data_IF_520626325246
#
_entry.id   IF_520626325246
#
_cell.length_a   1.000
_cell.length_b   1.000
_cell.length_c   1.000
_cell.angle_alpha   90.00
_cell.angle_beta   90.00
_cell.angle_gamma   90.00
#
_symmetry.space_group_name_H-M   'P 1'
#
loop_
_entity.id
_entity.type
_entity.pdbx_description
1 polymer ?
#
# COMPACT_ATOMS: atom_id res chain seq x y z
N UNK A 1 21.89 17.44 -9.48
CA UNK A 1 21.06 17.92 -8.64
C UNK A 1 20.40 16.98 -7.98
N UNK A 2 20.36 15.71 -7.06
CA UNK A 2 19.21 15.00 -6.98
C UNK A 2 18.12 15.50 -6.21
N UNK A 3 16.78 15.35 -6.51
CA UNK A 3 15.94 15.59 -5.93
C UNK A 3 15.33 15.67 -4.51
N UNK A 4 15.62 16.31 -3.46
CA UNK A 4 15.23 15.68 -2.10
C UNK A 4 14.26 14.68 -2.22
N UNK A 5 14.53 13.87 -1.23
CA UNK A 5 13.88 12.48 -0.99
C UNK A 5 12.76 12.64 -0.14
N UNK A 6 12.17 13.67 0.64
CA UNK A 6 10.62 13.62 1.00
C UNK A 6 9.72 14.13 -0.07
N UNK A 7 10.48 14.67 -1.03
CA UNK A 7 9.34 14.57 -2.35
C UNK A 7 8.60 13.52 -2.94
N UNK A 8 9.84 12.16 -2.53
CA UNK A 8 9.81 11.02 -3.72
C UNK A 8 8.66 9.89 -2.73
N UNK A 9 8.13 9.67 -3.51
CA UNK A 9 6.78 8.52 -2.34
C UNK A 9 5.49 9.50 -2.12
N UNK A 10 4.07 8.91 -1.89
CA UNK A 10 3.15 8.93 -1.39
C UNK A 10 3.20 10.10 -0.53
N UNK A 11 3.92 10.23 0.70
CA UNK A 11 3.85 11.34 1.64
C UNK A 11 4.25 12.76 0.39
N UNK A 12 5.48 12.69 -0.36
CA UNK A 12 5.73 14.12 -1.17
C UNK A 12 4.75 14.77 -2.11
N UNK A 13 3.49 13.35 -2.84
CA UNK A 13 2.56 14.06 -3.00
C UNK A 13 1.54 14.75 -2.45
N UNK A 14 0.80 14.04 -1.46
CA UNK A 14 0.20 14.57 0.09
C UNK A 14 0.52 15.83 0.49
N UNK A 15 1.77 16.16 0.85
CA UNK A 15 2.06 17.00 1.11
C UNK A 15 1.89 18.26 0.03
N UNK A 16 1.94 18.33 -1.39
CA UNK A 16 2.23 19.22 -2.34
C UNK A 16 0.65 19.39 -2.58
N UNK A 17 -0.15 18.78 -2.33
CA UNK A 17 -1.96 18.73 -2.59
C UNK A 17 -2.10 19.74 -1.57
N UNK A 18 -1.31 19.30 -0.08
CA UNK A 18 -2.06 19.78 1.20
C UNK A 18 -1.53 21.60 1.19
N UNK A 19 -0.42 21.29 0.97
CA UNK A 19 0.16 23.03 0.83
C UNK A 19 -0.44 23.97 -0.51
N UNK A 20 -1.19 23.36 -1.67
CA UNK A 20 -1.89 23.86 -2.45
C UNK A 20 -2.88 24.32 -1.84
N UNK A 21 -3.63 23.47 -1.32
CA UNK A 21 -4.99 23.45 -0.60
C UNK A 21 -5.18 24.66 0.45
N UNK A 22 -4.17 24.67 1.41
CA UNK A 22 -3.85 26.01 2.34
C UNK A 22 -3.70 27.17 1.35
N UNK A 23 -3.39 27.40 0.71
CA UNK A 23 -2.45 28.72 -0.64
C UNK A 23 -3.85 29.14 -0.72
N UNK A 24 -4.84 28.22 -1.47
CA UNK A 24 -6.19 28.36 -2.20
C UNK A 24 -7.18 28.80 -0.92
N UNK A 25 -6.93 27.98 -0.03
CA UNK A 25 -7.74 28.60 0.97
C UNK A 25 -7.69 30.33 1.64
N UNK A 26 -6.53 30.10 1.99
CA UNK A 26 -5.53 31.65 2.46
C UNK A 26 -5.68 32.65 1.60
N UNK A 27 -6.10 32.52 0.30
CA UNK A 27 -6.10 33.27 -1.03
C UNK A 27 -7.49 33.33 -1.03
N UNK A 28 -8.48 32.48 -0.56
CA UNK A 28 -9.61 32.75 -1.01
C UNK A 28 -10.29 33.75 0.13
N UNK A 29 -9.96 33.58 1.74
CA UNK A 29 -10.45 34.50 2.71
C UNK A 29 -9.77 35.74 2.50
N UNK A 30 -8.44 35.77 2.07
CA UNK A 30 -7.74 37.13 1.57
C UNK A 30 -8.70 38.32 0.59
N UNK A 31 -9.07 37.64 -0.15
CA UNK A 31 -9.75 38.05 -1.37
C UNK A 31 -11.03 38.69 -0.75
N UNK A 32 -11.63 37.74 0.10
CA UNK A 32 -13.34 37.74 0.89
C UNK A 32 -13.18 39.26 1.94
N UNK A 33 -11.83 39.41 2.51
CA UNK A 33 -12.02 40.09 3.29
C UNK A 33 -11.81 41.55 2.83
N UNK A 34 -11.09 41.83 1.22
CA UNK A 34 -10.85 42.94 0.78
C UNK A 34 -11.91 43.15 -0.39
N UNK A 35 -13.44 42.96 -0.20
CA UNK A 35 -13.94 42.93 -1.05
C UNK A 35 -14.46 42.45 -2.42
N UNK A 36 -13.65 41.48 -2.57
CA UNK A 36 -13.36 41.23 -3.99
C UNK A 36 -14.00 39.19 -3.94
N UNK A 37 -15.29 39.56 -3.97
CA UNK A 37 -16.16 38.39 -3.95
C UNK A 37 -16.02 37.43 -5.13
N UNK A 38 -15.90 37.66 -6.09
CA UNK A 38 -15.42 37.08 -7.20
C UNK A 38 -14.19 35.95 -7.31
N UNK A 39 -13.11 36.80 -6.89
CA UNK A 39 -11.65 36.32 -6.57
C UNK A 39 -12.06 35.14 -5.42
N UNK A 40 -13.05 35.25 -4.44
CA UNK A 40 -13.06 34.52 -3.16
C UNK A 40 -13.64 33.47 -3.74
N UNK A 41 -14.63 33.47 -4.58
CA UNK A 41 -15.44 32.07 -4.60
C UNK A 41 -14.39 31.25 -6.15
N UNK A 42 -13.74 32.14 -6.68
CA UNK A 42 -12.98 31.21 -7.43
C UNK A 42 -12.15 30.39 -6.83
N UNK A 43 -10.96 31.25 -5.87
CA UNK A 43 -10.11 30.34 -4.93
C UNK A 43 -10.78 29.22 -4.27
N UNK A 44 -11.92 29.69 -3.83
CA UNK A 44 -12.42 28.76 -3.00
C UNK A 44 -12.69 27.60 -3.61
N UNK A 45 -13.38 27.36 -5.21
CA UNK A 45 -13.34 26.37 -5.94
C UNK A 45 -12.67 25.88 -6.30
N UNK A 46 -11.26 26.21 -6.30
CA UNK A 46 -10.10 25.54 -6.70
C UNK A 46 -9.95 25.00 -5.48
N UNK A 47 -9.92 25.19 -4.43
CA UNK A 47 -9.42 24.53 -3.06
C UNK A 47 -10.50 23.70 -3.02
N UNK A 48 -11.97 23.46 -3.40
CA UNK A 48 -12.73 22.44 -3.52
C UNK A 48 -12.47 21.06 -4.53
N UNK A 49 -12.13 21.49 -5.98
CA UNK A 49 -11.39 20.88 -6.87
C UNK A 49 -9.67 20.30 -6.31
N UNK A 50 -9.00 20.77 -5.46
CA UNK A 50 -7.82 20.13 -5.68
C UNK A 50 -8.10 19.08 -4.25
N UNK A 51 -9.07 19.18 -3.06
CA UNK A 51 -9.96 18.13 -2.44
C UNK A 51 -10.22 16.95 -2.84
N UNK A 52 -10.80 17.67 -4.05
CA UNK A 52 -12.35 16.25 -5.21
C UNK A 52 -10.58 15.55 -5.40
N UNK A 53 -9.97 15.87 -6.05
CA UNK A 53 -8.61 15.44 -6.82
C UNK A 53 -7.95 14.13 -5.90
N UNK A 54 -7.61 15.03 -4.67
CA UNK A 54 -6.58 14.31 -3.44
C UNK A 54 -7.51 12.62 -3.27
N UNK A 55 -8.64 13.19 -2.57
CA UNK A 55 -9.41 11.90 -2.16
C UNK A 55 -9.47 11.13 -3.04
N UNK A 56 -9.86 11.35 -4.58
CA UNK A 56 -9.54 10.06 -5.68
C UNK A 56 -7.82 9.39 -5.87
N UNK A 57 -7.41 10.36 -5.83
CA UNK A 57 -6.03 9.91 -5.88
C UNK A 57 -5.18 8.93 -4.44
N UNK A 58 -5.29 9.29 -3.31
CA UNK A 58 -5.83 8.70 -2.10
C UNK A 58 -6.04 7.07 -2.32
N UNK A 59 -7.34 7.31 -2.92
CA UNK A 59 -8.15 6.20 -2.42
C UNK A 59 -7.79 5.24 -3.47
N UNK A 60 -7.11 5.51 -5.05
CA UNK A 60 -6.70 4.26 -5.58
C UNK A 60 -5.29 4.10 -5.70
N UNK A 61 -4.35 5.14 -4.98
CA UNK A 61 -2.82 4.83 -4.43
C UNK A 61 -2.72 4.19 -3.06
N UNK A 62 -3.59 4.52 -2.28
CA UNK A 62 -3.37 3.89 -1.03
C UNK A 62 -4.33 2.80 -0.43
N UNK A 63 -5.64 3.64 -0.46
CA UNK A 63 -6.78 2.53 -0.05
C UNK A 63 -6.50 1.24 -0.38
N UNK A 64 -6.94 1.61 -2.20
CA UNK A 64 -7.33 -0.01 -2.69
C UNK A 64 -6.23 -0.80 -2.47
N UNK A 65 -5.02 -0.61 -2.79
CA UNK A 65 -3.70 -1.94 -2.59
C UNK A 65 -3.84 -2.00 -1.22
N UNK A 66 -3.79 -1.19 -0.10
CA UNK A 66 -3.77 -1.69 1.27
C UNK A 66 -4.94 -2.86 1.39
N UNK A 67 -6.49 -2.76 1.10
CA UNK A 67 -7.49 -3.71 1.19
C UNK A 67 -6.89 -4.73 0.50
N UNK A 68 -6.01 -4.92 -0.79
CA UNK A 68 -5.81 -5.80 -1.76
C UNK A 68 -4.99 -6.58 -1.30
N UNK A 69 -3.91 -5.78 -0.38
CA UNK A 69 -2.54 -6.75 0.01
C UNK A 69 -3.57 -7.51 1.82
N UNK A 70 -4.42 -7.12 2.45
CA UNK A 70 -5.34 -6.91 3.11
C UNK A 70 -5.67 -8.75 2.81
N UNK A 71 -6.48 -8.46 2.14
CA UNK A 71 -6.64 -10.20 1.02
C UNK A 71 -6.37 -10.87 0.88
N UNK A 72 -4.71 -10.57 0.45
CA UNK A 72 -3.47 -11.87 0.17
C UNK A 72 -3.28 -12.24 1.88
N UNK A 73 -3.54 -11.55 2.52
CA UNK A 73 -2.98 -11.47 4.09
C UNK A 73 -3.68 -13.02 4.75
N UNK A 74 -5.00 -12.35 4.25
CA UNK A 74 -6.00 -13.68 4.49
C UNK A 74 -5.82 -14.67 3.98
N UNK A 75 -5.56 -14.72 2.73
CA UNK A 75 -5.66 -16.32 1.77
C UNK A 75 -4.35 -16.96 2.40
N UNK A 76 -3.14 -16.07 2.63
CA UNK A 76 -2.11 -16.64 3.39
C UNK A 76 -2.43 -17.37 4.87
N UNK A 77 -3.35 -16.58 5.63
CA UNK A 77 -3.82 -17.09 6.80
C UNK A 77 -4.64 -18.42 7.06
N UNK A 78 -5.20 -18.31 5.37
CA UNK A 78 -6.20 -19.32 5.12
C UNK A 78 -5.28 -20.71 4.38
N UNK A 79 -4.43 -20.65 4.73
CA UNK A 79 -3.17 -22.18 3.64
C UNK A 79 -2.69 -22.02 2.63
N UNK A 80 -3.38 -20.69 1.99
CA UNK A 80 -2.73 -20.40 0.59
C UNK A 80 -1.33 -19.86 0.81
N UNK A 81 -0.46 -20.50 0.93
CA UNK A 81 0.90 -20.21 1.09
C UNK A 81 1.44 -19.91 0.03
N UNK A 82 2.52 -18.91 -0.16
CA UNK A 82 3.13 -18.27 -0.89
C UNK A 82 2.67 -17.32 -2.17
N UNK A 83 0.91 -17.14 -1.65
CA UNK A 83 0.05 -16.22 -2.78
C UNK A 83 1.28 -14.93 -2.56
N UNK A 84 1.03 -14.11 -3.57
CA UNK A 84 1.72 -13.20 -4.04
C UNK A 84 1.05 -11.93 -4.19
N UNK A 85 1.34 -10.88 -3.90
CA UNK A 85 0.75 -9.51 -4.28
C UNK A 85 0.76 -9.04 -5.32
N UNK A 86 0.53 -8.46 -6.53
CA UNK A 86 0.82 -7.57 -7.31
C UNK A 86 1.65 -5.98 -6.65
N UNK A 87 2.90 -6.22 -7.38
CA UNK A 87 3.02 -4.44 -7.12
C UNK A 87 2.83 -3.35 -7.89
N UNK A 88 2.34 -2.43 -7.40
CA UNK A 88 1.61 -1.16 -8.39
C UNK A 88 3.19 -0.75 -8.37
N UNK A 89 3.58 0.02 -7.71
CA UNK A 89 4.37 1.12 -7.85
C UNK A 89 5.93 1.00 -7.13
N UNK A 90 6.74 1.89 -7.21
CA UNK A 90 7.82 1.09 -6.09
C UNK A 90 8.11 2.44 -4.97
N UNK A 91 7.00 2.46 -4.65
CA UNK A 91 6.74 3.40 -3.40
C UNK A 91 6.86 3.08 -1.82
N UNK A 92 6.29 3.93 -0.88
CA UNK A 92 5.71 3.07 0.22
C UNK A 92 5.01 1.68 0.50
N UNK A 93 4.38 1.71 0.02
CA UNK A 93 3.28 0.45 -0.49
C UNK A 93 3.43 -0.67 -1.40
N UNK A 94 4.34 -0.23 -2.35
CA UNK A 94 5.28 -1.12 -3.03
C UNK A 94 6.20 -1.90 -2.06
N UNK A 95 7.14 -1.08 -1.41
CA UNK A 95 8.23 -1.28 -0.22
C UNK A 95 7.49 -2.56 0.46
N UNK A 96 5.94 -2.21 1.15
CA UNK A 96 5.11 -2.92 1.82
C UNK A 96 4.21 -4.59 1.12
N UNK A 97 4.09 -4.33 -0.17
CA UNK A 97 4.53 -5.44 -0.76
C UNK A 97 5.09 -6.20 -0.94
N UNK A 98 6.29 -5.69 -1.45
CA UNK A 98 7.19 -6.34 -0.68
C UNK A 98 7.36 -7.57 0.13
N UNK A 99 7.85 -7.14 1.44
CA UNK A 99 7.95 -7.18 2.32
C UNK A 99 6.42 -8.81 3.00
N UNK A 100 5.13 -8.21 2.12
CA UNK A 100 4.21 -9.26 2.30
C UNK A 100 4.40 -10.40 1.44
N UNK A 101 4.79 -10.20 -0.02
CA UNK A 101 5.49 -11.43 -0.25
C UNK A 101 6.54 -12.09 -0.42
N UNK A 102 7.47 -11.77 0.42
CA UNK A 102 8.41 -12.57 1.08
C UNK A 102 7.85 -13.50 2.26
N UNK A 103 7.38 -12.93 2.96
CA UNK A 103 6.46 -13.51 3.93
C UNK A 103 6.04 -14.33 3.62
N UNK A 104 5.19 -14.42 2.79
CA UNK A 104 4.43 -15.23 1.95
C UNK A 104 5.24 -16.40 1.36
N UNK A 105 6.47 -16.42 1.32
CA UNK A 105 7.51 -17.26 0.22
C UNK A 105 7.81 -17.81 1.64
N UNK A 106 8.24 -17.29 2.81
CA UNK A 106 9.08 -18.08 3.65
C UNK A 106 8.06 -18.96 4.07
N UNK A 107 6.73 -18.49 4.69
CA UNK A 107 5.99 -19.37 5.37
C UNK A 107 5.36 -20.89 3.89
N UNK A 108 5.29 -20.61 2.92
CA UNK A 108 5.30 -21.54 1.77
C UNK A 108 6.18 -22.63 1.95
N UNK A 109 7.72 -22.05 2.16
CA UNK A 109 9.27 -22.80 2.14
C UNK A 109 8.57 -23.55 3.81
N UNK A 110 8.89 -22.94 4.69
CA UNK A 110 8.70 -23.69 5.84
C UNK A 110 7.53 -24.66 6.15
N UNK A 111 6.79 -24.49 5.38
CA UNK A 111 5.68 -25.56 5.40
C UNK A 111 5.85 -26.68 4.00
N UNK A 112 7.01 -26.18 3.03
CA UNK A 112 7.22 -27.59 2.64
C UNK A 112 7.85 -28.63 3.13
N UNK A 113 9.02 -27.95 3.88
CA UNK A 113 10.12 -28.56 4.29
C UNK A 113 9.85 -29.72 5.64
N UNK A 114 8.73 -28.80 6.35
CA UNK A 114 7.57 -29.78 7.28
C UNK A 114 6.88 -30.62 6.52
N UNK A 115 6.04 -30.98 5.70
CA UNK A 115 5.74 -31.79 4.81
C UNK A 115 6.47 -32.98 4.41
N UNK A 116 7.67 -32.49 3.51
CA UNK A 116 8.86 -33.18 3.65
C UNK A 116 9.56 -34.46 4.27
N UNK A 117 9.39 -33.58 5.98
CA UNK A 117 10.30 -34.18 6.86
C UNK A 117 9.26 -35.24 7.75
N UNK A 118 7.64 -35.05 7.51
CA UNK A 118 6.87 -36.02 8.45
C UNK A 118 6.78 -37.18 6.61
N UNK A 119 7.20 -36.59 5.61
CA UNK A 119 7.09 -37.50 4.50
C UNK A 119 8.75 -38.60 4.78
N UNK A 120 9.51 -37.92 4.64
CA UNK A 120 10.81 -38.78 4.93
C UNK A 120 10.59 -39.64 6.43
N UNK A 121 10.53 -39.02 7.61
CA UNK A 121 10.21 -39.88 8.46
C UNK A 121 9.03 -41.34 8.55
N UNK A 122 8.05 -40.74 7.53
CA UNK A 122 6.96 -42.36 7.61
C UNK A 122 7.66 -43.16 6.61
N UNK A 123 8.34 -42.88 5.42
CA UNK A 123 8.95 -43.95 4.76
C UNK A 123 9.98 -44.86 5.05
N UNK A 124 11.09 -43.88 6.50
CA UNK A 124 11.85 -44.73 6.93
C UNK A 124 11.39 -45.50 8.04
N UNK A 125 10.11 -45.62 8.64
CA UNK A 125 9.26 -45.75 9.69
C UNK A 125 8.73 -47.34 9.13
N UNK A 126 8.04 -47.28 7.95
CA UNK A 126 7.37 -48.01 6.98
C UNK A 126 8.74 -49.32 6.60
N UNK A 127 9.77 -48.63 6.48
CA UNK A 127 10.73 -49.99 6.26
C UNK A 127 10.89 -51.30 7.35
N UNK A 128 11.25 -51.13 8.38
CA UNK A 128 11.32 -52.10 9.18
C UNK A 128 10.39 -53.34 9.91
N UNK A 129 9.45 -52.53 9.77
CA UNK A 129 7.92 -53.14 10.12
C UNK A 129 7.36 -54.49 9.29
N UNK A 130 8.35 -54.46 8.13
CA UNK A 130 7.90 -55.97 7.85
C UNK A 130 9.16 -56.94 7.85
N UNK A 131 10.20 -56.65 8.50
CA UNK A 131 11.56 -57.22 8.34
C UNK A 131 11.49 -58.60 9.77
N UNK A 132 10.38 -58.21 10.28
CA UNK A 132 9.87 -59.32 11.75
C UNK A 132 8.98 -60.23 11.21
#
# INVERSE_FOLDING_TARGET
ERAPDWLAGIKGTWLVFSVFCIVSLALAVFFAANGHLAWALFFAGIAAFILLISNYWLHTRVVAPILGLGDIARRIAGGSYGALANKLENDEIGSLTDAINDMSVRICTANNSQTEFISSVSHELRTPLTAI
#
